data_IF_880465051189
#
_entry.id   IF_880465051189
#
_cell.length_a   1.000
_cell.length_b   1.000
_cell.length_c   1.000
_cell.angle_alpha   90.00
_cell.angle_beta   90.00
_cell.angle_gamma   90.00
#
_symmetry.space_group_name_H-M   'P 1'
#
loop_
_entity.id
_entity.type
_entity.pdbx_description
1 polymer ?
#
# COMPACT_ATOMS: atom_id res chain seq x y z
N UNK A 1 -8.46 -17.46 1.38
CA UNK A 1 -8.09 -16.86 -0.24
C UNK A 1 -8.00 -14.89 0.13
N UNK A 2 -7.08 -14.29 0.24
CA UNK A 2 -6.26 -13.06 1.09
C UNK A 2 -6.84 -12.26 -0.39
N UNK A 3 -7.92 -11.92 -1.12
CA UNK A 3 -7.95 -10.80 -2.04
C UNK A 3 -7.78 -9.48 -1.98
N UNK A 4 -6.48 -8.99 -2.10
CA UNK A 4 -5.62 -7.66 -2.01
C UNK A 4 -5.05 -7.71 -3.19
N UNK A 5 -5.00 -6.31 -3.63
CA UNK A 5 -4.16 -5.99 -4.84
C UNK A 5 -2.98 -5.09 -4.46
N UNK A 6 -2.09 -5.94 -4.95
CA UNK A 6 -0.62 -6.05 -4.78
C UNK A 6 0.14 -5.22 -5.92
N UNK A 7 0.27 -3.90 -5.49
CA UNK A 7 1.65 -3.07 -6.42
C UNK A 7 3.26 -3.29 -6.72
N UNK A 8 3.50 -3.82 -7.68
CA UNK A 8 5.30 -4.08 -7.65
C UNK A 8 5.97 -3.32 -8.81
N UNK A 9 6.86 -2.81 -8.08
CA UNK A 9 7.91 -2.34 -8.92
C UNK A 9 9.14 -3.19 -8.97
N UNK A 10 8.96 -3.30 -10.41
CA UNK A 10 9.96 -4.22 -10.83
C UNK A 10 10.65 -3.58 -12.32
N UNK A 11 12.17 -2.76 -11.49
CA UNK A 11 13.25 -2.13 -12.50
C UNK A 11 13.94 -3.48 -12.34
N UNK A 12 14.14 -4.32 -13.25
CA UNK A 12 15.96 -5.27 -13.44
C UNK A 12 17.44 -4.51 -13.05
N UNK A 13 17.84 -5.56 -12.03
CA UNK A 13 19.39 -4.66 -11.37
C UNK A 13 18.89 -3.63 -10.42
N UNK A 14 17.61 -3.56 -9.75
CA UNK A 14 17.37 -2.56 -8.08
C UNK A 14 16.78 -3.21 -7.71
N UNK A 15 16.78 -4.77 -6.99
CA UNK A 15 16.02 -5.53 -6.36
C UNK A 15 15.76 -5.54 -5.00
N UNK A 16 16.73 -4.37 -4.26
CA UNK A 16 17.01 -3.51 -3.45
C UNK A 16 15.95 -2.57 -3.03
N UNK A 17 15.34 -1.84 -3.93
CA UNK A 17 14.85 -0.63 -4.11
C UNK A 17 13.28 -1.18 -4.53
N UNK A 18 12.88 -2.54 -4.42
CA UNK A 18 11.52 -2.70 -4.44
C UNK A 18 10.54 -2.89 -3.30
N UNK A 19 9.34 -1.74 -3.48
CA UNK A 19 8.66 -1.93 -2.26
C UNK A 19 7.25 -2.33 -3.25
N UNK A 20 6.91 -3.16 -2.09
CA UNK A 20 5.31 -3.93 -2.25
C UNK A 20 4.26 -2.94 -1.55
N UNK A 21 3.13 -2.44 -1.98
CA UNK A 21 2.07 -2.30 -1.29
C UNK A 21 0.85 -3.19 -1.37
N UNK A 22 0.46 -3.20 0.25
CA UNK A 22 -0.69 -4.02 0.53
C UNK A 22 -1.77 -3.11 1.45
N UNK A 23 -3.00 -3.47 0.91
CA UNK A 23 -4.05 -2.67 1.84
C UNK A 23 -5.23 -3.90 1.85
N UNK A 24 -6.43 -3.75 2.71
CA UNK A 24 -7.50 -4.60 2.69
C UNK A 24 -8.79 -3.61 2.24
N UNK A 25 -8.02 -2.58 2.05
CA UNK A 25 -9.65 -1.14 1.79
C UNK A 25 -9.32 -1.59 -0.27
N UNK A 26 -10.94 -1.68 -0.45
CA UNK A 26 -11.30 -1.82 -1.72
C UNK A 26 -10.87 -0.51 -2.31
N UNK A 27 -9.59 -0.20 -3.28
CA UNK A 27 -9.71 1.30 -3.94
C UNK A 27 -10.32 1.86 -5.09
N UNK A 28 -11.45 0.73 -5.46
CA UNK A 28 -12.33 1.35 -6.06
C UNK A 28 -13.77 1.82 -5.98
N UNK A 29 -13.90 1.50 -4.52
CA UNK A 29 -15.17 1.79 -3.81
C UNK A 29 -14.86 3.26 -3.25
N UNK A 30 -13.43 3.45 -2.65
CA UNK A 30 -13.60 4.19 -1.66
C UNK A 30 -12.84 5.47 -2.64
N UNK A 31 -12.89 5.34 -3.96
CA UNK A 31 -12.33 6.18 -4.70
C UNK A 31 -10.51 7.05 -4.62
N UNK A 32 -10.45 7.92 -5.65
CA UNK A 32 -9.33 8.56 -5.70
C UNK A 32 -9.12 9.58 -4.60
N UNK A 33 -7.85 9.87 -4.31
CA UNK A 33 -7.44 11.62 -3.18
C UNK A 33 -8.23 10.46 -1.89
N UNK A 34 -8.11 9.94 -1.63
CA UNK A 34 -8.29 9.06 0.04
C UNK A 34 -7.18 8.91 0.71
N UNK A 35 -7.20 9.04 1.97
CA UNK A 35 -6.36 8.56 2.51
C UNK A 35 -6.88 6.89 2.57
N UNK A 36 -5.75 6.19 3.03
CA UNK A 36 -6.13 4.36 3.33
C UNK A 36 -4.73 4.12 3.63
N UNK A 37 -4.95 3.01 4.84
CA UNK A 37 -4.19 2.27 5.30
C UNK A 37 -3.19 1.17 4.71
N UNK A 38 -1.82 0.98 4.64
CA UNK A 38 -1.15 0.38 3.74
C UNK A 38 -0.32 -0.98 4.32
N UNK A 39 0.24 -1.43 4.20
CA UNK A 39 1.34 -2.21 4.43
C UNK A 39 2.05 -2.61 3.77
N UNK A 40 3.35 -1.50 3.84
CA UNK A 40 4.46 -1.90 2.76
C UNK A 40 6.03 -3.03 3.40
N UNK A 41 5.80 -3.85 2.49
CA UNK A 41 7.10 -4.67 2.53
C UNK A 41 8.00 -3.94 1.31
N UNK A 42 9.39 -4.27 2.11
CA UNK A 42 10.86 -3.81 1.73
C UNK A 42 11.44 -5.02 0.86
N UNK A 43 12.53 -5.08 0.07
CA UNK A 43 13.00 -6.07 -0.46
C UNK A 43 13.75 -7.11 0.52
N UNK A 44 14.39 -6.79 1.63
CA UNK A 44 15.27 -6.88 3.30
C UNK A 44 14.14 -7.69 3.84
N UNK A 45 12.58 -7.81 3.29
CA UNK A 45 11.86 -8.74 4.18
C UNK A 45 11.58 -7.91 5.58
N UNK A 46 11.49 -6.93 5.44
CA UNK A 46 11.39 -5.64 6.57
C UNK A 46 9.79 -5.67 5.88
N UNK A 47 8.60 -5.13 6.81
CA UNK A 47 7.41 -4.88 6.92
C UNK A 47 6.90 -3.29 7.53
N UNK A 48 6.17 -2.41 7.32
CA UNK A 48 6.03 -1.07 7.74
C UNK A 48 4.28 -0.67 7.72
N UNK A 49 3.54 0.16 8.83
CA UNK A 49 2.46 0.53 8.64
C UNK A 49 2.40 1.80 8.19
N UNK A 50 2.16 2.31 7.02
CA UNK A 50 1.96 3.88 6.59
C UNK A 50 0.50 4.09 6.31
N UNK A 51 0.05 5.57 5.75
CA UNK A 51 -0.76 6.03 4.94
C UNK A 51 -0.38 6.50 3.72
N UNK A 52 -1.52 5.56 2.76
CA UNK A 52 -1.04 6.42 1.31
C UNK A 52 -2.75 7.01 0.60
N UNK A 53 -2.46 7.89 -0.18
CA UNK A 53 -3.14 8.41 -1.06
C UNK A 53 -3.54 7.88 -2.25
N UNK A 54 -5.03 7.37 -2.28
CA UNK A 54 -5.19 7.10 -4.13
C UNK A 54 -5.23 7.61 -4.60
N UNK A 55 -4.90 6.99 -5.74
CA UNK A 55 -4.50 7.95 -6.97
C UNK A 55 -5.61 7.16 -8.31
N UNK A 56 -6.31 8.25 -9.14
CA UNK A 56 -6.75 7.90 -9.76
C UNK A 56 -5.90 7.64 -10.96
N UNK A 57 -5.33 6.53 -11.92
CA UNK A 57 -5.16 5.88 -12.76
C UNK A 57 -5.94 5.81 -14.11
N UNK A 58 -5.36 6.67 -15.33
CA UNK A 58 -5.66 6.50 -16.95
C UNK A 58 -4.58 6.95 -17.87
N UNK A 59 -4.30 5.57 -18.46
CA UNK A 59 -3.05 5.72 -18.82
C UNK A 59 -3.62 5.96 -20.23
N UNK A 60 -4.61 5.85 -21.00
CA UNK A 60 -4.92 6.49 -22.51
C UNK A 60 -6.09 6.01 -22.23
N UNK A 61 -7.29 6.96 -23.21
CA UNK A 61 -8.91 6.72 -23.29
C UNK A 61 -8.86 5.03 -23.79
N UNK A 62 -7.99 4.74 -24.13
CA UNK A 62 -8.17 2.83 -24.42
C UNK A 62 -8.38 2.12 -23.19
N UNK A 63 -7.81 2.24 -22.17
CA UNK A 63 -7.92 1.83 -20.74
C UNK A 63 -8.58 1.86 -19.54
N UNK A 64 -9.75 1.27 -19.14
CA UNK A 64 -10.24 1.39 -17.93
C UNK A 64 -10.02 2.14 -17.29
N UNK A 65 -10.48 3.08 -16.38
CA UNK A 65 -9.73 4.15 -14.94
C UNK A 65 -9.63 2.89 -14.08
N UNK A 66 -8.47 3.28 -13.36
CA UNK A 66 -8.69 2.32 -11.85
C UNK A 66 -8.40 3.38 -10.55
N UNK A 67 -8.30 2.65 -9.65
CA UNK A 67 -7.98 3.34 -8.62
C UNK A 67 -6.56 3.04 -8.12
N UNK A 68 -5.45 3.45 -7.62
CA UNK A 68 -3.82 2.71 -7.22
C UNK A 68 -4.34 3.23 -5.98
N UNK A 69 -3.28 2.62 -5.23
CA UNK A 69 -2.85 2.46 -3.58
C UNK A 69 -2.23 3.72 -2.96
N UNK A 70 -1.44 3.86 -4.08
CA UNK A 70 -0.62 4.98 -3.95
C UNK A 70 -0.30 5.82 -5.42
N UNK A 71 -0.01 7.41 -5.29
CA UNK A 71 0.33 7.56 -6.45
C UNK A 71 1.66 7.00 -7.09
N UNK A 72 1.51 6.70 -8.26
CA UNK A 72 3.01 6.16 -9.22
C UNK A 72 3.84 8.05 -9.73
N UNK A 73 5.13 8.37 -9.02
CA UNK A 73 5.67 9.48 -9.38
C UNK A 73 6.59 8.81 -10.93
N UNK A 74 7.35 9.67 -10.67
CA UNK A 74 8.55 9.69 -12.06
C UNK A 74 9.44 8.79 -12.15
N UNK A 75 8.84 7.63 -11.75
CA UNK A 75 9.72 6.32 -12.15
C UNK A 75 11.10 6.08 -11.20
N UNK A 76 11.15 6.78 -10.08
CA UNK A 76 12.25 6.55 -8.81
C UNK A 76 11.97 6.02 -7.67
N UNK A 77 11.73 4.89 -7.43
CA UNK A 77 11.83 3.87 -6.15
C UNK A 77 12.04 4.36 -5.12
N UNK A 78 12.93 5.38 -5.08
CA UNK A 78 13.22 6.64 -3.92
C UNK A 78 12.45 7.24 -3.19
N UNK A 79 11.16 7.24 -3.93
CA UNK A 79 9.88 8.31 -3.98
C UNK A 79 8.88 7.23 -2.20
N UNK A 80 9.57 5.86 -2.45
CA UNK A 80 8.36 5.26 -1.56
C UNK A 80 9.23 5.18 -0.18
N UNK A 81 10.72 5.68 -0.33
CA UNK A 81 11.40 5.60 1.15
C UNK A 81 10.81 6.86 2.55
N UNK A 82 10.14 8.01 1.45
CA UNK A 82 8.96 8.30 2.25
C UNK A 82 8.04 7.70 3.10
N UNK A 83 7.32 6.86 2.83
CA UNK A 83 6.09 5.83 3.25
C UNK A 83 7.11 5.09 5.04
N UNK A 84 7.99 4.75 4.77
CA UNK A 84 8.58 4.07 6.10
C UNK A 84 9.72 4.62 7.04
N UNK A 85 10.08 6.23 6.19
CA UNK A 85 10.77 6.62 7.09
C UNK A 85 10.64 7.37 8.22
N UNK A 86 10.90 6.60 9.83
CA UNK A 86 10.73 6.89 11.10
C UNK A 86 9.19 6.27 11.28
N UNK A 87 9.02 5.03 11.09
CA UNK A 87 8.21 4.65 10.82
C UNK A 87 8.42 3.14 11.90
N UNK A 88 7.78 2.28 12.77
CA UNK A 88 8.11 1.22 13.06
C UNK A 88 7.78 0.02 12.26
N UNK A 89 8.95 -0.95 12.43
CA UNK A 89 9.82 -1.77 11.43
C UNK A 89 9.32 -3.09 11.92
N UNK A 90 8.42 -3.98 11.19
CA UNK A 90 8.16 -5.47 11.72
C UNK A 90 9.00 -6.33 11.24
N UNK A 91 9.55 -7.32 11.91
CA UNK A 91 10.23 -8.51 11.09
C UNK A 91 9.35 -9.76 10.29
N UNK A 92 8.20 -9.73 10.68
CA UNK A 92 6.84 -10.74 10.36
C UNK A 92 5.98 -9.95 10.09
N UNK A 93 5.33 -10.72 8.61
CA UNK A 93 3.83 -10.19 8.37
C UNK A 93 2.84 -10.52 9.22
N UNK A 94 2.98 -11.38 10.45
CA UNK A 94 1.80 -11.74 11.11
C UNK A 94 1.78 -10.66 12.13
N UNK A 95 2.89 -10.03 12.52
CA UNK A 95 3.13 -8.75 13.39
C UNK A 95 2.62 -7.43 12.58
N UNK A 96 3.15 -7.29 11.40
CA UNK A 96 2.76 -6.00 10.52
C UNK A 96 1.19 -5.96 10.44
N UNK A 97 0.49 -6.97 9.70
CA UNK A 97 -0.88 -7.41 9.96
C UNK A 97 -2.14 -6.99 11.58
N UNK A 98 -1.50 -7.72 12.39
CA UNK A 98 -1.73 -7.48 13.59
C UNK A 98 -1.93 -5.95 13.91
N UNK A 99 -0.31 -5.29 13.47
CA UNK A 99 -0.35 -3.85 14.10
C UNK A 99 -1.49 -3.01 12.76
N UNK A 100 -1.31 -3.56 11.51
CA UNK A 100 -2.27 -2.63 10.95
C UNK A 100 -3.70 -3.12 10.81
N UNK A 101 -4.03 -4.30 11.59
CA UNK A 101 -5.49 -4.22 11.89
C UNK A 101 -5.61 -3.15 13.10
N UNK A 102 -5.24 -3.11 14.12
CA UNK A 102 -5.59 -1.90 15.45
C UNK A 102 -5.49 -0.77 14.51
N UNK A 103 -4.23 -0.22 13.45
CA UNK A 103 -4.35 1.20 12.83
C UNK A 103 -5.95 0.95 12.28
N UNK A 104 -6.17 0.12 11.52
CA UNK A 104 -7.57 0.18 10.52
C UNK A 104 -8.70 0.21 11.85
N UNK A 105 -9.28 -0.18 12.64
CA UNK A 105 -9.75 -0.27 13.62
C UNK A 105 -9.96 1.10 14.51
N UNK A 106 -8.81 1.93 14.62
CA UNK A 106 -8.78 2.92 15.42
C UNK A 106 -8.51 4.19 15.04
N UNK A 107 -7.54 4.45 13.74
CA UNK A 107 -7.33 5.27 13.15
C UNK A 107 -8.09 5.65 11.82
N UNK A 108 -8.53 4.59 11.40
CA UNK A 108 -9.42 4.28 10.24
C UNK A 108 -10.63 3.57 10.28
N UNK A 109 -11.25 4.20 11.11
CA UNK A 109 -12.70 2.92 11.51
C UNK A 109 -13.48 2.69 10.85
N UNK A 110 -13.72 3.83 10.12
CA UNK A 110 -14.39 3.99 8.40
C UNK A 110 -14.37 2.41 7.47
N UNK A 111 -13.07 1.92 7.77
CA UNK A 111 -12.67 0.20 7.17
C UNK A 111 -12.73 -0.52 7.91
N UNK A 112 -13.09 -0.57 8.88
CA UNK A 112 -13.18 -2.13 9.92
C UNK A 112 -13.45 -2.69 9.37
N UNK A 113 -14.17 -2.55 8.50
CA UNK A 113 -15.59 -3.93 7.80
C UNK A 113 -14.31 -4.19 6.57
N UNK A 114 -13.64 -4.08 6.09
CA UNK A 114 -12.52 -4.20 5.29
C UNK A 114 -11.53 -5.57 5.34
N UNK A 115 -11.81 -5.38 6.79
CA UNK A 115 -10.05 -6.64 7.51
C UNK A 115 -10.92 -7.53 7.07
N UNK A 116 -9.87 -8.75 6.68
CA UNK A 116 -10.17 -10.31 6.77
C UNK A 116 -10.40 -10.99 8.06
N UNK A 117 -11.21 -11.71 7.96
CA UNK A 117 -12.42 -12.43 8.73
C UNK A 117 -11.32 -13.89 8.58
#
# INVERSE_FOLDING_TARGET
MVHGLIMETKKKGKESERYLFWTSVDTDKVGANKQIPVIISTADGKFYISSSTTARKQKSSAYKPYVAIAPTGSGNSSQYKSYITGKDQYNTLEDAYKAYADVVKNDYSNYKDTLPH
#
